data_IF_872777550089
#
_entry.id   IF_872777550089
#
_cell.length_a   1.000
_cell.length_b   1.000
_cell.length_c   1.000
_cell.angle_alpha   90.00
_cell.angle_beta   90.00
_cell.angle_gamma   90.00
#
_symmetry.space_group_name_H-M   'P 1'
#
loop_
_entity.id
_entity.type
_entity.pdbx_description
1 polymer ?
#
# COMPACT_ATOMS: atom_id res chain seq x y z
N UNK A 1 -59.50 22.99 30.54
CA UNK A 1 -59.25 22.83 28.84
C UNK A 1 -58.23 23.76 28.70
N UNK A 2 -56.81 22.91 28.59
CA UNK A 2 -55.47 22.81 28.08
C UNK A 2 -54.87 22.21 27.03
N UNK A 3 -54.77 21.96 25.76
CA UNK A 3 -54.19 21.47 24.99
C UNK A 3 -52.72 21.19 24.99
N UNK A 4 -52.04 20.51 25.27
CA UNK A 4 -50.86 19.90 25.20
C UNK A 4 -50.23 19.56 23.80
N UNK A 5 -49.25 20.50 22.84
CA UNK A 5 -49.24 20.04 21.22
C UNK A 5 -48.09 19.70 21.43
N UNK A 6 -47.84 18.42 20.47
CA UNK A 6 -46.87 17.66 20.60
C UNK A 6 -46.26 18.03 19.27
N UNK A 7 -44.60 18.20 19.65
CA UNK A 7 -43.76 18.16 18.72
C UNK A 7 -43.56 17.71 17.55
N UNK A 8 -43.27 18.50 16.03
CA UNK A 8 -43.02 18.05 14.80
C UNK A 8 -41.97 17.55 15.19
N UNK A 9 -42.23 16.40 14.16
CA UNK A 9 -40.70 15.33 13.69
C UNK A 9 -39.54 16.47 12.85
N UNK A 10 -38.65 16.11 12.97
CA UNK A 10 -37.63 16.37 12.02
C UNK A 10 -37.61 16.16 11.19
N UNK A 11 -37.41 16.87 9.57
CA UNK A 11 -36.88 16.45 8.54
C UNK A 11 -35.80 16.65 7.78
N UNK A 12 -34.70 15.20 7.54
CA UNK A 12 -33.11 15.62 7.41
C UNK A 12 -33.39 16.49 5.88
N UNK A 13 -32.21 17.50 6.00
CA UNK A 13 -31.88 18.39 4.84
C UNK A 13 -31.28 17.14 3.76
N UNK A 14 -31.84 17.70 2.28
CA UNK A 14 -31.83 16.57 1.01
C UNK A 14 -29.62 16.65 1.46
N UNK A 15 -29.18 15.45 0.88
CA UNK A 15 -27.91 15.37 0.68
C UNK A 15 -27.17 16.54 -0.33
N UNK A 16 -26.08 16.77 0.11
CA UNK A 16 -25.65 17.67 -1.24
C UNK A 16 -24.66 16.55 -2.16
N UNK A 17 -24.84 16.97 -3.39
CA UNK A 17 -24.47 16.15 -4.79
C UNK A 17 -22.92 16.51 -5.03
N UNK A 18 -21.52 16.11 -4.41
CA UNK A 18 -20.49 16.61 -4.63
C UNK A 18 -20.15 16.61 -6.70
N UNK A 19 -19.60 17.97 -6.98
CA UNK A 19 -19.30 18.64 -7.82
C UNK A 19 -18.56 17.07 -8.84
N UNK A 20 -18.58 17.10 -9.99
CA UNK A 20 -18.20 16.55 -11.45
C UNK A 20 -16.55 16.87 -11.64
N UNK A 21 -15.53 16.39 -10.81
CA UNK A 21 -13.66 16.87 -11.73
C UNK A 21 -14.17 17.62 -12.98
N UNK A 22 -13.15 18.24 -13.15
CA UNK A 22 -13.00 19.33 -14.27
C UNK A 22 -12.12 18.50 -15.56
N UNK A 23 -12.51 17.85 -16.53
CA UNK A 23 -11.55 17.98 -17.23
C UNK A 23 -9.90 18.07 -17.82
N UNK A 24 -8.82 17.59 -17.23
CA UNK A 24 -7.58 18.02 -17.21
C UNK A 24 -7.34 18.12 -19.10
N UNK A 25 -6.50 19.14 -19.82
CA UNK A 25 -6.13 19.35 -21.04
C UNK A 25 -5.11 18.29 -21.07
N UNK A 26 -4.93 17.51 -22.65
CA UNK A 26 -3.86 17.05 -22.90
C UNK A 26 -2.98 17.44 -23.30
N UNK A 27 -1.32 17.67 -22.76
CA UNK A 27 -0.25 17.93 -23.02
C UNK A 27 -0.24 17.44 -24.75
N UNK A 28 0.51 18.93 -25.88
CA UNK A 28 0.60 18.84 -26.91
C UNK A 28 2.23 18.40 -27.13
N UNK A 29 2.79 17.42 -27.70
CA UNK A 29 3.86 17.16 -27.91
C UNK A 29 4.22 17.72 -29.11
N UNK A 30 6.07 18.34 -29.44
CA UNK A 30 6.68 19.11 -30.17
C UNK A 30 6.61 18.16 -31.47
N UNK A 31 7.00 19.12 -32.58
CA UNK A 31 6.64 18.48 -33.37
C UNK A 31 8.46 19.18 -34.56
N UNK A 32 8.75 18.11 -34.96
CA UNK A 32 9.68 17.57 -35.89
C UNK A 32 9.56 18.76 -37.19
N UNK A 33 10.74 20.43 -36.90
CA UNK A 33 10.92 20.31 -38.10
C UNK A 33 11.83 20.19 -38.95
N UNK A 34 12.11 20.05 -40.45
CA UNK A 34 13.34 19.70 -41.33
C UNK A 34 13.82 20.42 -41.68
N UNK A 35 15.56 20.53 -42.21
CA UNK A 35 16.07 20.80 -43.44
C UNK A 35 17.49 22.21 -43.06
N UNK A 36 18.11 22.12 -43.49
CA UNK A 36 18.78 22.53 -44.47
C UNK A 36 20.43 22.55 -44.22
N UNK A 37 20.57 21.31 -45.69
CA UNK A 37 21.76 21.68 -46.73
C UNK A 37 22.65 22.71 -46.37
N UNK A 38 24.04 22.00 -46.57
CA UNK A 38 24.98 21.69 -47.67
C UNK A 38 26.64 21.27 -47.33
N UNK A 39 27.39 21.21 -47.89
CA UNK A 39 27.58 20.22 -49.81
C UNK A 39 28.47 18.94 -49.40
N UNK A 40 28.65 18.28 -50.21
CA UNK A 40 29.88 17.73 -50.79
C UNK A 40 31.29 17.66 -49.93
N UNK A 41 31.58 16.32 -49.86
CA UNK A 41 32.85 15.57 -50.41
C UNK A 41 33.20 14.53 -50.61
N UNK A 42 33.82 14.29 -51.74
CA UNK A 42 33.86 12.84 -52.76
C UNK A 42 35.17 12.16 -51.86
N UNK A 43 34.98 10.42 -50.97
CA UNK A 43 35.98 9.88 -51.38
C UNK A 43 35.33 7.84 -51.14
N UNK A 44 35.49 7.83 -52.76
CA UNK A 44 36.01 6.42 -53.06
C UNK A 44 35.59 5.44 -52.33
N UNK A 45 34.92 4.24 -52.71
CA UNK A 45 34.95 2.92 -52.23
C UNK A 45 35.59 2.13 -53.04
N UNK A 46 36.75 0.87 -52.99
CA UNK A 46 36.71 -0.05 -53.79
C UNK A 46 36.59 -0.99 -52.69
N UNK A 47 36.07 -2.54 -53.04
CA UNK A 47 36.02 -4.00 -52.73
C UNK A 47 35.26 -4.41 -51.98
N UNK A 48 34.53 -4.98 -52.09
CA UNK A 48 33.73 -6.34 -52.16
C UNK A 48 34.72 -6.76 -52.49
N UNK A 49 34.77 -7.50 -51.11
CA UNK A 49 35.26 -9.29 -51.14
C UNK A 49 34.13 -10.06 -49.88
N UNK A 50 33.99 -11.54 -50.02
CA UNK A 50 33.27 -12.43 -49.81
C UNK A 50 34.05 -12.73 -48.52
N UNK A 51 33.08 -12.96 -47.76
CA UNK A 51 33.16 -13.74 -46.38
C UNK A 51 32.10 -14.43 -45.96
N UNK A 52 31.29 -16.10 -45.83
CA UNK A 52 30.27 -16.33 -45.12
C UNK A 52 30.85 -16.81 -44.27
N UNK A 53 29.68 -15.95 -43.11
CA UNK A 53 29.58 -16.28 -42.13
C UNK A 53 28.68 -17.09 -41.52
N UNK A 54 29.17 -18.17 -41.15
CA UNK A 54 28.24 -19.10 -40.50
C UNK A 54 27.40 -18.47 -40.02
N UNK A 55 26.14 -18.85 -40.03
CA UNK A 55 25.20 -19.02 -38.83
C UNK A 55 24.78 -19.12 -37.69
N UNK A 56 24.85 -19.17 -36.62
CA UNK A 56 25.46 -19.47 -34.93
C UNK A 56 24.01 -20.45 -34.96
N UNK A 57 24.47 -21.55 -34.25
CA UNK A 57 22.88 -22.12 -34.20
C UNK A 57 22.37 -21.23 -32.52
N UNK A 58 20.93 -21.32 -32.86
CA UNK A 58 20.21 -20.71 -31.70
C UNK A 58 20.73 -21.96 -30.54
N UNK A 59 21.15 -21.69 -29.60
CA UNK A 59 21.18 -22.35 -28.11
C UNK A 59 20.01 -22.53 -27.89
N UNK A 60 19.00 -23.45 -28.46
CA UNK A 60 17.45 -23.58 -26.99
C UNK A 60 18.07 -23.49 -25.89
N UNK A 61 17.93 -21.99 -25.63
CA UNK A 61 17.38 -21.68 -23.98
C UNK A 61 16.29 -22.57 -23.62
N UNK A 62 16.54 -23.76 -23.04
CA UNK A 62 15.48 -24.63 -22.06
C UNK A 62 15.02 -22.90 -21.35
N UNK A 63 13.75 -22.53 -21.37
CA UNK A 63 13.02 -21.91 -20.91
C UNK A 63 12.13 -23.10 -19.74
N UNK A 64 13.22 -23.02 -18.71
CA UNK A 64 13.04 -24.09 -17.40
C UNK A 64 11.43 -22.97 -17.03
N UNK A 65 10.44 -23.98 -17.26
CA UNK A 65 9.04 -23.66 -17.05
C UNK A 65 9.38 -24.17 -15.09
N UNK A 66 9.62 -23.23 -14.87
CA UNK A 66 8.91 -23.21 -13.39
C UNK A 66 7.59 -23.81 -13.25
N UNK A 67 7.54 -24.83 -12.32
CA UNK A 67 6.59 -25.47 -12.43
C UNK A 67 6.35 -24.55 -10.90
N UNK A 68 4.72 -23.79 -11.38
CA UNK A 68 3.89 -22.89 -10.74
C UNK A 68 3.83 -23.69 -9.31
N UNK A 69 4.39 -22.91 -8.12
CA UNK A 69 4.17 -23.69 -6.78
C UNK A 69 2.69 -24.46 -6.92
N UNK A 70 2.06 -25.30 -6.58
CA UNK A 70 0.60 -25.62 -6.64
C UNK A 70 0.18 -25.88 -5.31
N UNK A 71 1.26 -25.66 -4.05
CA UNK A 71 0.50 -25.74 -3.21
C UNK A 71 -0.26 -24.55 -2.39
N UNK A 72 -1.96 -24.52 -2.35
CA UNK A 72 -2.53 -23.52 -1.88
C UNK A 72 -1.95 -23.24 0.13
N UNK A 73 -2.15 -22.02 0.45
CA UNK A 73 -2.23 -21.83 1.68
C UNK A 73 -3.23 -21.08 2.44
N UNK A 74 -3.78 -21.58 3.58
CA UNK A 74 -4.83 -20.67 4.28
C UNK A 74 -3.88 -20.37 5.65
N UNK A 75 -3.97 -19.42 5.73
CA UNK A 75 -3.38 -18.39 7.23
C UNK A 75 -4.77 -17.87 7.57
N UNK A 76 -5.14 -18.42 8.71
CA UNK A 76 -6.25 -17.90 10.19
C UNK A 76 -5.56 -16.98 10.83
N UNK A 77 -5.80 -15.59 10.13
CA UNK A 77 -5.50 -14.48 11.02
C UNK A 77 -6.51 -14.35 12.06
N UNK A 78 -7.91 -14.76 12.24
CA UNK A 78 -8.59 -15.45 13.05
C UNK A 78 -7.93 -15.73 14.28
N UNK A 79 -7.47 -16.81 14.50
CA UNK A 79 -6.24 -17.39 15.20
C UNK A 79 -5.33 -17.04 15.48
N UNK A 80 -4.58 -15.73 15.13
CA UNK A 80 -3.49 -15.13 15.20
C UNK A 80 -2.36 -15.53 14.75
N UNK A 81 -2.64 -16.41 13.80
CA UNK A 81 -1.57 -16.81 12.55
C UNK A 81 -1.19 -15.57 11.29
N UNK A 82 -0.35 -15.61 11.42
CA UNK A 82 0.17 -14.57 10.18
C UNK A 82 0.99 -14.94 8.80
N UNK A 83 1.46 -14.86 8.46
CA UNK A 83 2.00 -14.95 7.07
C UNK A 83 3.60 -14.42 7.54
N UNK A 84 4.20 -15.61 7.56
CA UNK A 84 6.02 -15.24 7.76
C UNK A 84 6.88 -15.98 7.04
N UNK A 85 8.22 -15.25 7.27
CA UNK A 85 9.21 -15.86 6.17
C UNK A 85 8.86 -17.37 6.15
N UNK A 86 8.93 -18.15 7.51
CA UNK A 86 8.43 -19.84 7.54
C UNK A 86 7.60 -20.58 7.12
N UNK A 87 6.67 -19.68 7.09
CA UNK A 87 5.63 -20.59 6.78
C UNK A 87 4.76 -19.85 5.22
N UNK A 88 5.49 -18.81 4.78
CA UNK A 88 5.19 -18.49 2.91
C UNK A 88 5.36 -19.57 1.82
N UNK A 89 4.00 -19.29 0.93
CA UNK A 89 4.19 -20.32 0.26
C UNK A 89 5.43 -19.94 -0.65
N UNK A 90 6.34 -20.88 -1.77
CA UNK A 90 7.50 -20.72 -2.53
C UNK A 90 6.83 -19.53 -3.67
N UNK A 91 7.89 -18.71 -3.99
CA UNK A 91 7.33 -17.46 -4.82
C UNK A 91 6.61 -16.66 -4.68
N UNK A 92 5.86 -16.91 -3.07
CA UNK A 92 5.13 -15.68 -2.87
C UNK A 92 5.72 -14.81 -2.30
N UNK A 93 5.25 -13.12 -3.20
CA UNK A 93 6.00 -12.30 -2.96
C UNK A 93 5.93 -11.38 -2.01
N UNK A 94 4.96 -11.31 -1.18
CA UNK A 94 4.64 -10.76 0.31
C UNK A 94 5.69 -11.60 1.07
N UNK A 95 6.09 -10.61 1.86
CA UNK A 95 7.18 -10.62 3.18
C UNK A 95 6.13 -11.05 4.57
N UNK A 96 5.22 -10.25 4.45
CA UNK A 96 4.53 -10.51 6.20
C UNK A 96 3.18 -10.38 5.83
N UNK A 97 2.16 -10.85 6.59
CA UNK A 97 0.30 -10.58 6.48
C UNK A 97 0.48 -11.14 7.72
N UNK A 98 -0.51 -10.27 8.22
CA UNK A 98 -1.86 -10.30 9.58
C UNK A 98 -2.96 -9.23 9.58
N UNK A 99 -3.29 -9.58 10.99
CA UNK A 99 -3.91 -8.70 11.31
C UNK A 99 -3.86 -8.42 13.30
N UNK A 100 -4.25 -7.12 13.44
CA UNK A 100 -4.49 -6.84 15.03
C UNK A 100 -5.64 -6.33 15.34
N UNK A 101 -6.03 -6.48 16.09
CA UNK A 101 -7.22 -5.70 17.02
C UNK A 101 -6.95 -4.89 18.05
N UNK A 102 -7.53 -3.11 18.27
CA UNK A 102 -7.60 -2.88 19.14
C UNK A 102 -8.74 -2.15 19.84
N UNK A 103 -8.85 -2.73 20.72
CA UNK A 103 -10.29 -2.63 21.84
C UNK A 103 -10.69 -1.34 21.91
N UNK A 104 -12.38 -1.41 21.70
CA UNK A 104 -12.70 0.15 22.03
C UNK A 104 -12.94 0.45 23.25
N UNK A 105 -12.80 -0.44 24.36
CA UNK A 105 -12.80 -0.18 25.77
C UNK A 105 -11.20 0.50 26.03
N UNK A 106 -9.99 1.07 25.09
CA UNK A 106 -9.31 1.73 25.90
C UNK A 106 -8.22 0.83 26.65
N UNK A 107 -8.56 -0.68 26.29
CA UNK A 107 -7.05 -1.33 27.07
C UNK A 107 -6.04 -1.55 26.21
N UNK A 108 -6.09 -1.76 25.01
CA UNK A 108 -5.36 -2.18 24.25
C UNK A 108 -4.27 -1.14 23.78
N UNK A 109 -2.87 -1.45 23.68
CA UNK A 109 -1.55 -1.22 23.86
C UNK A 109 -1.39 -1.27 21.88
N UNK A 110 -0.08 0.10 21.58
CA UNK A 110 0.40 -0.68 20.47
C UNK A 110 1.58 0.02 20.56
N UNK A 111 2.69 -0.41 19.89
CA UNK A 111 4.18 0.71 19.18
C UNK A 111 3.92 1.01 18.47
N UNK A 112 4.57 2.62 18.49
CA UNK A 112 4.98 3.30 16.87
C UNK A 112 6.05 2.86 16.51
N UNK A 113 5.88 2.64 15.43
CA UNK A 113 7.11 2.03 14.81
C UNK A 113 7.47 2.58 13.53
N UNK A 114 8.47 2.10 12.29
CA UNK A 114 8.70 1.96 11.25
C UNK A 114 9.07 0.92 10.63
N UNK A 115 9.47 0.47 9.39
CA UNK A 115 10.06 -0.60 8.59
C UNK A 115 10.76 -0.03 7.84
N UNK A 116 12.13 -1.02 7.60
CA UNK A 116 12.84 -0.58 6.13
C UNK A 116 12.00 -1.16 4.92
N UNK A 117 10.71 -1.17 4.77
CA UNK A 117 10.29 -1.83 3.84
C UNK A 117 8.77 -1.28 3.48
N UNK A 118 8.27 -1.07 2.43
CA UNK A 118 6.42 -0.68 2.68
C UNK A 118 5.67 -1.66 3.28
N UNK A 119 4.42 -1.08 3.77
CA UNK A 119 3.66 -1.71 4.10
C UNK A 119 2.15 -1.02 3.77
N UNK A 120 0.69 -1.96 3.98
CA UNK A 120 -0.14 -1.86 3.66
C UNK A 120 -1.38 -1.64 4.89
N UNK A 121 -2.15 -1.51 5.35
CA UNK A 121 -3.13 -1.34 6.25
C UNK A 121 -4.59 -1.35 5.26
N UNK A 122 -5.00 -2.56 5.73
CA UNK A 122 -6.67 -2.39 5.37
C UNK A 122 -7.28 -2.34 6.70
N UNK A 123 -8.02 -1.38 6.86
CA UNK A 123 -9.05 -1.24 7.81
C UNK A 123 -10.34 -2.12 7.59
N UNK A 124 -10.59 -3.17 8.51
CA UNK A 124 -12.05 -4.20 8.18
C UNK A 124 -13.06 -3.81 8.94
N UNK A 125 -13.26 -3.25 10.18
CA UNK A 125 -13.94 -3.40 11.29
C UNK A 125 -13.91 -2.17 12.20
N UNK A 126 -14.47 -1.15 12.73
CA UNK A 126 -14.23 -0.13 13.68
C UNK A 126 -14.10 1.01 13.25
N UNK A 127 -13.22 1.80 13.55
CA UNK A 127 -13.09 3.34 13.27
C UNK A 127 -11.72 4.06 13.95
N UNK A 128 -10.62 4.57 13.53
CA UNK A 128 -9.81 4.83 14.82
C UNK A 128 -9.16 6.16 14.38
N UNK A 129 -8.23 6.60 14.99
CA UNK A 129 -6.83 7.64 14.42
C UNK A 129 -5.79 7.02 14.41
N UNK A 130 -4.96 7.17 12.98
CA UNK A 130 -3.70 6.70 12.65
C UNK A 130 -2.86 8.01 12.59
N UNK A 131 -1.21 7.71 12.99
CA UNK A 131 -0.88 8.79 12.89
C UNK A 131 0.26 8.34 11.85
N UNK A 132 0.55 8.73 10.69
CA UNK A 132 1.49 8.62 9.78
C UNK A 132 2.46 9.58 9.39
N UNK A 133 3.89 9.19 9.72
CA UNK A 133 4.82 10.37 10.40
C UNK A 133 4.47 11.64 11.16
N UNK A 134 3.87 12.53 10.37
CA UNK A 134 3.44 13.81 10.92
C UNK A 134 1.97 13.94 10.58
N UNK A 135 1.00 13.31 9.87
CA UNK A 135 0.06 13.56 9.19
C UNK A 135 -1.16 12.44 10.27
N UNK A 136 -2.36 12.93 10.96
CA UNK A 136 -3.21 12.13 11.61
C UNK A 136 -4.11 12.18 10.44
N UNK A 137 -4.43 10.69 10.36
CA UNK A 137 -5.89 9.95 9.36
C UNK A 137 -7.09 9.74 10.11
N UNK A 138 -7.82 9.89 10.31
CA UNK A 138 -9.11 9.40 10.74
C UNK A 138 -9.47 8.29 9.43
N UNK A 139 -9.85 7.10 9.98
CA UNK A 139 -9.82 5.76 9.17
C UNK A 139 -11.45 5.08 9.66
N UNK A 140 -11.94 4.23 8.37
CA UNK A 140 -13.22 3.78 9.20
C UNK A 140 -12.93 1.92 7.46
N UNK A 141 -13.89 1.51 8.19
CA UNK A 141 -14.29 0.23 7.36
C UNK A 141 -14.00 0.61 5.80
N UNK A 142 -13.11 -0.04 5.21
CA UNK A 142 -13.07 -0.01 3.52
C UNK A 142 -11.61 0.67 3.33
N UNK A 143 -10.91 1.45 4.18
CA UNK A 143 -10.24 2.66 3.91
C UNK A 143 -8.61 1.61 3.55
N UNK A 144 -8.03 1.70 2.87
CA UNK A 144 -6.44 1.55 2.88
C UNK A 144 -5.56 2.72 2.66
N UNK A 145 -4.38 2.13 3.79
CA UNK A 145 -3.20 2.83 4.25
C UNK A 145 -2.10 2.49 3.65
N UNK A 146 -1.59 3.24 2.74
CA UNK A 146 -0.11 2.93 2.23
C UNK A 146 0.94 3.54 3.49
N UNK A 147 1.91 3.11 3.93
CA UNK A 147 3.07 3.21 4.67
C UNK A 147 4.50 3.14 3.94
N UNK A 148 5.27 3.99 3.87
CA UNK A 148 6.34 4.04 2.96
C UNK A 148 7.48 3.69 4.16
N UNK A 149 8.43 2.80 3.52
CA UNK A 149 9.71 2.73 4.36
C UNK A 149 10.03 4.10 4.89
N UNK A 150 10.50 3.80 6.26
CA UNK A 150 10.94 4.75 7.28
C UNK A 150 10.34 5.92 7.49
N UNK A 151 8.79 5.32 7.74
CA UNK A 151 7.44 6.47 7.99
C UNK A 151 7.44 5.66 9.40
N UNK A 152 7.37 6.37 10.05
CA UNK A 152 6.59 6.08 11.41
C UNK A 152 5.16 6.34 11.34
N UNK A 153 4.66 4.66 11.87
CA UNK A 153 3.15 4.72 11.95
C UNK A 153 2.77 4.43 13.47
N UNK A 154 1.54 4.59 13.47
CA UNK A 154 0.97 4.19 14.96
C UNK A 154 -0.36 4.38 15.18
N UNK A 155 -1.38 4.30 16.35
CA UNK A 155 -2.80 4.08 16.63
C UNK A 155 -2.82 4.80 17.30
N UNK A 156 -3.75 5.85 17.25
CA UNK A 156 -3.61 7.19 18.50
C UNK A 156 -4.92 6.93 19.68
N UNK A 157 -6.26 6.88 18.53
CA UNK A 157 -7.21 6.37 18.86
C UNK A 157 -7.99 5.56 18.09
N UNK A 158 -9.05 4.36 18.86
CA UNK A 158 -10.28 3.89 18.51
C UNK A 158 -11.09 5.02 18.64
N UNK A 159 -11.57 5.34 17.68
CA UNK A 159 -13.13 6.23 17.74
C UNK A 159 -14.11 6.00 17.71
N UNK A 160 -14.78 4.86 17.13
CA UNK A 160 -15.99 3.79 17.27
C UNK A 160 -16.28 3.25 18.48
N UNK A 161 -17.46 2.75 18.50
CA UNK A 161 -18.12 1.58 19.57
C UNK A 161 -17.39 0.48 19.46
N UNK A 162 -17.06 0.10 18.16
CA UNK A 162 -16.65 -1.31 18.01
C UNK A 162 -14.81 -1.32 17.95
N UNK A 163 -14.39 -2.26 18.35
CA UNK A 163 -12.77 -3.27 18.17
C UNK A 163 -12.58 -2.71 16.30
N UNK A 164 -11.42 -1.90 16.73
CA UNK A 164 -10.66 -1.68 15.15
C UNK A 164 -9.90 -2.60 14.99
N UNK A 165 -10.26 -3.21 13.83
CA UNK A 165 -9.66 -4.60 13.20
C UNK A 165 -8.89 -4.20 11.61
N UNK A 166 -7.37 -4.13 11.94
CA UNK A 166 -6.98 -3.87 10.92
C UNK A 166 -5.85 -5.00 10.10
N UNK A 167 -6.04 -4.90 8.94
CA UNK A 167 -5.19 -6.39 8.11
C UNK A 167 -4.02 -5.40 7.54
N UNK A 168 -2.61 -5.95 7.61
CA UNK A 168 -1.51 -5.64 7.31
C UNK A 168 -0.86 -6.34 5.96
N UNK A 169 0.13 -5.46 5.49
CA UNK A 169 0.23 -6.89 4.46
C UNK A 169 1.53 -6.14 3.65
N UNK A 170 3.03 -7.08 4.20
CA UNK A 170 3.99 -6.14 3.59
C UNK A 170 4.44 -6.75 2.10
N UNK A 171 4.80 -6.37 1.02
CA UNK A 171 4.73 -6.70 -0.13
C UNK A 171 6.23 -7.40 -0.39
N UNK A 172 7.03 -6.76 -1.12
CA UNK A 172 8.36 -7.50 -1.40
C UNK A 172 9.38 -6.97 -0.40
N UNK A 173 10.27 -7.38 0.36
CA UNK A 173 10.85 -6.83 1.44
C UNK A 173 12.12 -6.61 0.25
N UNK A 174 13.19 -5.71 0.24
CA UNK A 174 14.25 -5.15 -0.10
C UNK A 174 15.32 -6.02 0.36
N UNK A 175 16.15 -5.91 -0.86
CA UNK A 175 17.59 -6.70 -0.65
C UNK A 175 17.84 -6.12 0.95
N UNK A 176 18.22 -6.43 1.95
CA UNK A 176 18.86 -5.88 3.35
C UNK A 176 18.26 -5.26 4.29
N UNK A 177 16.92 -5.15 3.51
CA UNK A 177 15.97 -4.55 4.93
C UNK A 177 15.44 -6.34 6.17
N UNK A 178 14.86 -5.19 7.19
CA UNK A 178 15.09 -6.40 8.64
C UNK A 178 14.27 -7.25 8.38
N UNK A 179 12.92 -6.82 7.98
CA UNK A 179 11.61 -7.41 8.03
C UNK A 179 11.15 -7.24 9.38
N UNK A 180 11.43 -6.33 9.99
CA UNK A 180 11.15 -5.91 11.46
C UNK A 180 10.68 -4.91 11.81
N UNK A 181 9.93 -4.57 13.01
CA UNK A 181 9.45 -3.34 13.82
C UNK A 181 10.42 -2.80 14.36
N UNK A 182 10.92 -1.04 13.87
CA UNK A 182 11.90 -0.25 14.25
C UNK A 182 11.64 0.40 14.68
N UNK A 183 12.37 1.27 16.01
CA UNK A 183 11.44 2.12 17.33
C UNK A 183 12.59 3.15 16.70
N UNK A 184 12.31 4.44 17.29
CA UNK A 184 13.05 5.40 16.88
C UNK A 184 14.13 5.84 18.13
N UNK A 185 12.94 5.15 19.65
CA UNK A 185 13.20 5.38 21.13
C UNK A 185 12.77 4.75 21.40
N UNK A 186 13.26 3.80 22.63
CA UNK A 186 12.96 2.77 23.57
C UNK A 186 11.39 3.17 23.77
N UNK A 187 11.05 3.98 24.40
CA UNK A 187 10.03 4.80 24.60
C UNK A 187 8.48 4.24 23.73
N UNK A 188 9.05 4.64 22.09
CA UNK A 188 8.20 3.95 21.20
C UNK A 188 8.24 2.71 21.79
N UNK A 189 9.33 1.24 21.47
CA UNK A 189 8.90 0.29 21.71
C UNK A 189 8.22 -0.28 23.16
N UNK A 190 8.08 0.05 23.66
CA UNK A 190 7.26 0.02 25.18
C UNK A 190 5.88 0.42 24.70
N UNK A 191 5.57 1.01 23.73
CA UNK A 191 4.20 1.04 23.17
C UNK A 191 3.08 2.24 24.75
N UNK A 192 2.13 2.57 23.92
CA UNK A 192 1.31 2.94 24.74
C UNK A 192 0.10 2.82 24.58
N UNK A 193 -0.85 2.95 25.49
CA UNK A 193 -2.09 2.95 25.78
C UNK A 193 -3.16 3.76 24.67
N UNK A 194 -4.01 2.75 23.69
CA UNK A 194 -4.79 3.41 22.75
C UNK A 194 -5.68 4.06 23.24
N UNK A 195 -5.89 5.54 23.07
CA UNK A 195 -7.40 5.95 23.38
C UNK A 195 -8.44 5.70 22.78
N UNK A 196 -9.54 5.48 23.99
CA UNK A 196 -10.85 5.37 23.67
C UNK A 196 -11.49 6.52 23.63
N UNK A 197 -11.80 6.75 22.24
CA UNK A 197 -12.46 8.67 21.87
C UNK A 197 -14.35 8.52 21.61
N UNK A 198 -14.81 7.31 22.07
CA UNK A 198 -16.02 6.98 21.59
C UNK A 198 -17.03 8.71 21.40
N UNK A 199 -18.13 8.72 20.85
CA UNK A 199 -18.55 9.38 21.41
C UNK A 199 -19.45 9.12 21.90
N UNK A 200 -20.40 10.01 23.19
CA UNK A 200 -20.67 9.95 24.05
C UNK A 200 -22.34 9.64 23.71
#
# INVERSE_FOLDING_TARGET
MGAHSAPRPYRDPPHAVPPHPRPVPARRTPDRARHSRHPRDQHRNPDRDASAAAIPALRRTVVSTLRRPTSMSLIRTADRHKLTADNRPAGCRAHSAGRFRLRADGTSRFDRHHHDFDEFWFVATGSGTILLGDTELDVQPGDIIYTPAGTDHDVRAVTGPDDLHVFWLSWTLPDRASGQHLHRDPADAAGHLVASRRPA
#
